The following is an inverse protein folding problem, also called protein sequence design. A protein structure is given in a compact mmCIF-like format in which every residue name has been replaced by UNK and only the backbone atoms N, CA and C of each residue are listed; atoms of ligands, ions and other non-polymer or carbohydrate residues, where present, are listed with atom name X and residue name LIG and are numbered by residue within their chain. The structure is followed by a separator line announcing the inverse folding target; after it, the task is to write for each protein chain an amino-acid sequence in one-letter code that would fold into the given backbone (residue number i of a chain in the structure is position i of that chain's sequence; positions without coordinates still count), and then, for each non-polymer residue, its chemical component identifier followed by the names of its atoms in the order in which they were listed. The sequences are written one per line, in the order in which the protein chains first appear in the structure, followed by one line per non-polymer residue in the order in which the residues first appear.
data_IF_899190731523
#
_entry.id   IF_899190731523
#
_cell.length_a   1.000
_cell.length_b   1.000
_cell.length_c   1.000
_cell.angle_alpha   90.00
_cell.angle_beta   90.00
_cell.angle_gamma   90.00
#
_symmetry.space_group_name_H-M   'P 1'
#
loop_
_entity.id
_entity.type
_entity.pdbx_description
1 polymer ?
#
# COMPACT_ATOMS: atom_id res chain seq x y z
N UNK A 1 -8.07 -19.48 -21.07
CA UNK A 1 -8.00 -19.20 -19.80
C UNK A 1 -6.51 -20.29 -19.30
N UNK A 2 -5.40 -20.08 -18.41
CA UNK A 2 -4.64 -20.51 -17.94
C UNK A 2 -5.09 -21.38 -16.95
N UNK A 3 -4.65 -22.31 -16.36
CA UNK A 3 -4.99 -22.94 -15.01
C UNK A 3 -3.81 -22.26 -13.69
N UNK A 4 -2.61 -21.88 -14.62
CA UNK A 4 -1.73 -21.16 -13.37
C UNK A 4 -2.29 -19.85 -13.04
N UNK A 5 -2.69 -20.07 -11.87
CA UNK A 5 -2.92 -18.61 -10.57
C UNK A 5 -1.95 -17.89 -10.74
N UNK A 6 -2.17 -16.22 -10.41
CA UNK A 6 -1.46 -15.19 -9.87
C UNK A 6 -0.67 -15.45 -9.02
N UNK A 7 -1.04 -15.94 -8.01
CA UNK A 7 -0.20 -16.38 -6.56
C UNK A 7 1.15 -17.70 -6.79
N UNK A 8 0.77 -18.28 -8.15
CA UNK A 8 1.78 -19.43 -8.60
C UNK A 8 2.81 -18.44 -9.59
N UNK A 9 2.57 -17.76 -10.33
CA UNK A 9 3.19 -16.92 -11.11
C UNK A 9 4.12 -16.11 -11.07
N UNK A 10 3.56 -15.50 -9.26
CA UNK A 10 4.64 -14.65 -8.62
C UNK A 10 5.85 -15.62 -7.98
N UNK A 11 5.81 -16.59 -7.97
CA UNK A 11 6.73 -17.46 -7.36
C UNK A 11 7.39 -17.88 -8.57
N UNK A 12 6.79 -18.60 -9.91
CA UNK A 12 7.93 -19.37 -10.80
C UNK A 12 7.75 -18.28 -12.54
N UNK A 13 6.87 -17.77 -12.20
CA UNK A 13 7.66 -17.06 -13.73
C UNK A 13 8.45 -16.43 -13.83
N UNK A 14 9.44 -16.65 -14.98
CA UNK A 14 11.22 -16.16 -15.08
C UNK A 14 11.08 -14.65 -15.44
N UNK A 15 11.93 -14.16 -15.32
CA UNK A 15 11.82 -12.66 -14.91
C UNK A 15 12.15 -12.88 -16.83
N UNK A 16 11.86 -12.15 -17.47
CA UNK A 16 11.79 -11.56 -19.02
C UNK A 16 12.89 -10.98 -18.89
N UNK A 17 14.27 -11.30 -19.72
CA UNK A 17 15.61 -10.93 -20.28
C UNK A 17 15.25 -9.29 -20.66
N UNK A 18 14.64 -9.11 -21.90
CA UNK A 18 14.42 -7.74 -22.18
C UNK A 18 13.89 -7.15 -21.82
N UNK A 19 13.10 -7.29 -20.92
CA UNK A 19 12.03 -6.47 -20.16
C UNK A 19 12.61 -6.37 -18.91
N UNK A 20 12.97 -7.06 -18.09
CA UNK A 20 13.63 -6.87 -16.52
C UNK A 20 12.61 -7.38 -15.55
N UNK A 21 11.36 -8.12 -16.12
CA UNK A 21 10.11 -8.31 -15.46
C UNK A 21 9.42 -9.22 -15.64
N UNK A 22 8.73 -10.21 -14.79
CA UNK A 22 7.69 -10.83 -15.07
C UNK A 22 6.37 -10.71 -15.82
N UNK A 23 6.58 -11.41 -17.28
CA UNK A 23 5.27 -10.30 -17.68
C UNK A 23 3.90 -10.64 -17.23
N UNK A 24 3.61 -11.55 -17.03
CA UNK A 24 2.18 -12.64 -16.54
C UNK A 24 2.05 -11.48 -15.26
N UNK A 25 2.63 -11.10 -14.17
CA UNK A 25 2.53 -10.64 -12.91
C UNK A 25 2.85 -9.29 -13.47
N UNK A 26 3.29 -8.21 -14.11
CA UNK A 26 3.37 -7.25 -14.40
C UNK A 26 2.05 -7.02 -15.04
N UNK A 27 1.37 -7.72 -15.96
CA UNK A 27 0.02 -8.03 -16.74
C UNK A 27 -0.96 -7.69 -15.34
N UNK A 28 -1.00 -8.77 -14.27
CA UNK A 28 -1.63 -8.88 -13.17
C UNK A 28 -1.32 -7.61 -12.12
N UNK A 29 -0.25 -7.16 -12.18
CA UNK A 29 -0.17 -5.86 -11.23
C UNK A 29 -0.89 -4.77 -11.70
N UNK A 30 -0.80 -4.49 -13.20
CA UNK A 30 -1.23 -3.49 -14.32
C UNK A 30 -3.16 -3.87 -13.59
N UNK A 31 -3.64 -4.52 -13.87
CA UNK A 31 -5.20 -5.05 -14.20
C UNK A 31 -5.04 -4.73 -12.52
N UNK A 32 -4.52 -4.79 -11.41
CA UNK A 32 -4.76 -4.11 -9.76
C UNK A 32 -4.51 -3.01 -9.97
N UNK A 33 -4.00 -2.61 -9.92
CA UNK A 33 -3.47 -0.64 -9.98
C UNK A 33 -4.64 0.16 -11.09
N UNK A 34 -5.36 -0.77 -11.91
CA UNK A 34 -6.34 -0.04 -12.41
C UNK A 34 -8.11 -0.47 -11.97
N UNK A 35 -8.19 -1.92 -11.19
CA UNK A 35 -9.21 -1.81 -10.22
C UNK A 35 -8.81 -1.19 -8.86
N UNK A 36 -7.79 -0.92 -8.67
CA UNK A 36 -7.74 0.27 -7.49
C UNK A 36 -7.63 1.54 -7.72
N UNK A 37 -7.55 2.09 -9.36
CA UNK A 37 -8.12 3.50 -9.52
C UNK A 37 -9.85 3.53 -9.25
N UNK A 38 -10.26 2.30 -9.60
CA UNK A 38 -11.64 2.21 -9.92
C UNK A 38 -12.56 2.30 -8.80
N UNK A 39 -11.24 1.88 -7.47
CA UNK A 39 -12.17 1.30 -6.31
C UNK A 39 -12.56 2.92 -5.79
N UNK A 40 -10.42 3.52 -5.79
CA UNK A 40 -10.82 4.82 -5.38
C UNK A 40 -11.93 6.37 -6.03
N UNK A 41 -11.97 5.86 -7.55
CA UNK A 41 -13.03 6.82 -7.75
C UNK A 41 -14.25 6.53 -7.27
N UNK A 42 -14.49 5.13 -6.89
CA UNK A 42 -16.15 5.00 -6.53
C UNK A 42 -16.04 5.55 -5.22
N UNK A 43 -15.34 5.76 -4.20
CA UNK A 43 -15.13 6.39 -2.92
C UNK A 43 -15.32 8.27 -3.23
N UNK A 44 -14.80 8.41 -4.48
CA UNK A 44 -14.56 9.86 -4.11
C UNK A 44 -16.22 10.33 -5.02
N UNK A 45 -16.36 9.43 -5.76
CA UNK A 45 -18.22 10.15 -6.41
C UNK A 45 -19.27 9.84 -5.63
N UNK A 46 -18.96 9.73 -3.98
CA UNK A 46 -19.79 9.59 -3.22
C UNK A 46 -19.80 10.80 -2.16
N UNK A 47 -20.68 11.82 -2.25
CA UNK A 47 -21.02 13.31 -0.97
C UNK A 47 -20.82 12.80 0.49
N UNK A 48 -19.66 13.82 1.01
CA UNK A 48 -20.08 13.31 2.56
C UNK A 48 -19.43 14.48 3.01
N UNK A 49 -20.53 15.54 3.50
CA UNK A 49 -20.12 16.30 4.40
C UNK A 49 -19.80 17.55 3.13
N UNK A 50 -18.47 18.38 3.28
CA UNK A 50 -18.25 19.59 2.69
C UNK A 50 -17.52 18.66 1.19
N UNK A 51 -17.28 17.53 1.14
CA UNK A 51 -16.70 16.67 0.14
C UNK A 51 -17.10 15.12 -0.27
N UNK A 52 -15.94 14.21 -0.52
CA UNK A 52 -16.50 13.17 -0.75
C UNK A 52 -16.10 12.01 0.38
N UNK A 53 -16.53 11.13 0.38
CA UNK A 53 -16.28 9.73 1.01
C UNK A 53 -14.41 9.68 1.44
N UNK A 54 -13.81 9.68 0.18
CA UNK A 54 -12.33 9.56 0.01
C UNK A 54 -11.81 10.65 0.77
N UNK A 55 -12.06 11.74 0.73
CA UNK A 55 -12.01 12.70 1.45
C UNK A 55 -11.66 12.47 3.11
N UNK A 56 -12.90 11.76 3.65
CA UNK A 56 -13.19 11.82 4.79
C UNK A 56 -12.49 10.69 5.69
N UNK A 57 -12.12 9.13 4.48
CA UNK A 57 -11.51 8.09 4.96
C UNK A 57 -9.79 8.16 4.63
N UNK A 58 -9.47 6.97 4.63
CA UNK A 58 -8.00 6.37 4.49
C UNK A 58 -8.35 5.11 4.09
N UNK A 59 -7.59 4.96 2.94
CA UNK A 59 -7.27 3.90 2.17
C UNK A 59 -6.19 3.38 2.17
N UNK A 60 -5.92 2.25 3.01
CA UNK A 60 -4.27 1.40 3.08
C UNK A 60 -4.25 -0.06 2.26
N UNK A 61 -3.28 0.43 0.48
CA UNK A 61 -3.62 -0.51 0.14
C UNK A 61 -1.53 -0.76 -0.27
N UNK A 62 -0.98 -2.08 0.10
CA UNK A 62 -0.15 -3.02 -0.06
C UNK A 62 0.05 -4.11 -0.71
N UNK A 63 1.12 -4.61 -0.70
CA UNK A 63 2.04 -6.21 -1.62
C UNK A 63 2.03 -6.88 0.09
N UNK A 64 1.84 -8.17 -0.06
CA UNK A 64 2.41 -8.87 1.20
C UNK A 64 3.78 -9.54 1.09
N UNK A 65 4.43 -9.14 0.35
CA UNK A 65 6.00 -9.13 0.23
C UNK A 65 6.51 -8.55 -0.95
N UNK A 66 7.80 -8.04 -1.11
CA UNK A 66 8.39 -6.92 -2.08
C UNK A 66 8.95 -8.38 -3.15
N UNK A 67 9.20 -9.42 -2.74
CA UNK A 67 9.82 -10.51 -3.95
C UNK A 67 9.15 -11.47 -2.99
N UNK A 68 8.00 -11.90 -3.94
CA UNK A 68 7.38 -13.38 -3.97
C UNK A 68 8.50 -14.92 -3.88
N UNK A 69 9.41 -14.36 -4.36
CA UNK A 69 10.17 -15.88 -4.73
C UNK A 69 10.87 -16.28 -3.50
N UNK A 70 11.43 -14.98 -2.49
CA UNK A 70 11.77 -15.24 -1.55
C UNK A 70 11.27 -14.70 0.26
N UNK A 71 9.92 -14.32 -0.37
CA UNK A 71 9.03 -13.67 0.71
C UNK A 71 10.14 -12.61 1.27
N UNK A 72 10.66 -11.74 0.32
CA UNK A 72 10.83 -10.62 0.55
C UNK A 72 10.11 -9.80 1.59
N UNK A 73 10.00 -9.12 2.96
CA UNK A 73 9.49 -8.22 3.71
C UNK A 73 10.13 -6.34 3.44
N UNK A 74 11.20 -6.16 3.22
CA UNK A 74 11.92 -4.96 2.92
C UNK A 74 11.20 -4.34 0.98
N UNK A 75 11.33 -3.14 1.61
CA UNK A 75 10.58 -2.59 0.32
C UNK A 75 9.04 -2.50 -0.15
N UNK A 76 8.53 -3.18 0.84
CA UNK A 76 7.22 -3.44 0.09
C UNK A 76 6.66 -2.19 -0.70
N UNK A 77 6.06 -2.00 -1.34
CA UNK A 77 5.01 -0.69 -2.39
C UNK A 77 4.01 -0.66 -1.76
N UNK A 78 3.88 0.53 -0.90
CA UNK A 78 2.65 0.62 -0.24
C UNK A 78 1.71 2.10 -0.51
N UNK A 79 0.66 2.27 -0.96
CA UNK A 79 -0.19 2.96 -1.35
C UNK A 79 -1.06 3.69 0.05
N UNK A 80 -1.21 4.99 0.20
CA UNK A 80 -2.56 5.72 1.14
C UNK A 80 -3.08 6.80 0.22
N UNK A 81 -4.41 6.56 0.07
CA UNK A 81 -5.38 7.09 -0.83
C UNK A 81 -6.60 7.94 0.26
N UNK A 82 -7.07 8.81 0.32
CA UNK A 82 -7.90 9.73 1.15
C UNK A 82 -6.71 11.00 2.30
N UNK A 83 -7.57 11.75 2.73
CA UNK A 83 -6.71 12.52 3.92
C UNK A 83 -7.69 12.42 4.63
N UNK A 84 -8.16 11.64 5.42
CA UNK A 84 -9.11 10.83 6.76
C UNK A 84 -9.45 12.83 7.34
N UNK A 85 -10.26 13.81 6.82
CA UNK A 85 -10.52 14.48 7.46
C UNK A 85 -9.68 15.54 7.55
N UNK A 86 -8.52 15.95 6.58
CA UNK A 86 -7.18 16.64 6.99
C UNK A 86 -5.95 15.85 7.98
N UNK A 87 -6.09 14.75 8.43
CA UNK A 87 -5.14 14.13 9.43
C UNK A 87 -4.37 13.30 8.20
N UNK A 88 -4.43 13.02 7.39
CA UNK A 88 -3.30 12.72 6.46
C UNK A 88 -2.84 13.58 5.30
N UNK A 89 -1.82 13.74 4.78
CA UNK A 89 -1.30 14.41 3.66
C UNK A 89 -0.67 13.47 2.58
N UNK A 90 -1.39 14.35 1.01
CA UNK A 90 -1.72 13.53 0.09
C UNK A 90 -0.66 13.87 -0.78
N UNK A 91 -0.26 13.41 -1.96
CA UNK A 91 0.28 13.64 -3.36
C UNK A 91 2.09 13.76 -2.93
N UNK A 92 2.53 12.94 -2.27
CA UNK A 92 3.52 12.76 -1.96
C UNK A 92 4.37 11.45 -2.61
N UNK A 93 5.59 10.94 -2.23
CA UNK A 93 6.00 9.52 -2.47
C UNK A 93 7.36 10.34 -1.67
N UNK A 94 7.49 8.96 -0.79
CA UNK A 94 8.36 8.57 0.10
C UNK A 94 9.15 7.45 0.18
N UNK A 95 10.87 7.59 0.06
CA UNK A 95 11.39 5.83 -0.10
C UNK A 95 11.45 5.56 1.23
N UNK A 96 11.13 4.54 1.50
CA UNK A 96 10.93 3.78 2.69
C UNK A 96 12.18 3.42 3.70
N UNK A 97 13.56 3.97 3.32
CA UNK A 97 14.91 3.26 3.64
C UNK A 97 14.89 2.49 4.29
N UNK A 98 14.13 1.18 3.87
CA UNK A 98 14.57 0.07 4.87
C UNK A 98 13.85 -0.39 5.93
N UNK A 99 13.09 0.66 6.40
CA UNK A 99 12.40 1.09 7.65
C UNK A 99 11.28 -0.25 7.47
N UNK A 100 10.84 -0.61 8.90
CA UNK A 100 9.65 -1.47 9.06
C UNK A 100 8.65 -0.83 8.26
N UNK A 101 7.32 -1.75 7.62
CA UNK A 101 6.11 -1.54 6.97
C UNK A 101 5.24 -0.71 8.18
N UNK A 102 5.39 -1.57 8.84
CA UNK A 102 4.76 -1.08 10.42
C UNK A 102 4.48 -0.01 10.55
N UNK A 103 5.78 0.83 10.39
CA UNK A 103 5.40 2.60 10.57
C UNK A 103 4.41 2.90 10.20
N UNK A 104 3.80 2.54 8.70
CA UNK A 104 2.96 2.86 8.18
C UNK A 104 1.30 2.65 9.08
N UNK A 105 1.74 1.41 9.09
CA UNK A 105 0.18 1.09 10.32
C UNK A 105 0.15 1.61 11.96
N UNK A 106 1.42 1.97 12.27
CA UNK A 106 1.52 2.63 13.35
C UNK A 106 0.81 4.18 12.99
N UNK A 107 1.61 4.69 11.97
CA UNK A 107 0.96 6.15 11.64
C UNK A 107 -0.55 6.48 11.38
N UNK A 108 -0.72 5.82 10.94
CA UNK A 108 -2.42 5.79 10.56
C UNK A 108 -3.40 5.17 11.56
N UNK A 109 -3.09 4.22 12.58
CA UNK A 109 -3.57 4.37 13.71
C UNK A 109 -3.69 5.58 14.30
N UNK A 110 -2.75 6.17 14.37
CA UNK A 110 -2.47 7.29 15.22
C UNK A 110 -2.83 8.61 14.72
N UNK A 111 -3.31 8.55 13.03
CA UNK A 111 -4.00 9.90 12.36
C UNK A 111 -4.95 9.39 13.11
N UNK A 112 -5.85 8.16 12.83
CA UNK A 112 -7.08 8.02 13.25
C UNK A 112 -7.37 8.50 14.56
N UNK A 113 -6.50 8.71 15.54
CA UNK A 113 -6.64 8.90 17.20
C UNK A 113 -6.54 7.94 18.04
N UNK A 114 -6.27 6.96 17.12
CA UNK A 114 -6.41 5.86 18.50
C UNK A 114 -4.48 6.03 19.16
N UNK A 115 -4.94 5.92 20.85
CA UNK A 115 -4.01 5.85 21.66
C UNK A 115 -3.03 4.84 21.51
N UNK A 116 -2.26 4.49 20.69
CA UNK A 116 -1.08 3.66 19.87
C UNK A 116 0.08 4.26 20.06
N UNK A 117 1.20 3.82 21.20
CA UNK A 117 2.62 3.90 21.24
C UNK A 117 3.65 3.15 20.22
N UNK A 118 2.80 2.41 20.13
CA UNK A 118 4.08 0.99 19.17
C UNK A 118 3.02 0.20 18.53
N UNK A 119 3.63 -0.70 17.76
CA UNK A 119 2.86 -1.54 16.34
C UNK A 119 4.07 -2.36 15.78
N UNK A 120 3.57 -3.44 15.61
CA UNK A 120 4.23 -5.05 15.28
C UNK A 120 4.94 -5.74 15.82
N UNK A 121 5.77 -6.89 15.63
CA UNK A 121 6.38 -7.39 15.94
C UNK A 121 8.17 -7.55 15.87
N UNK A 122 8.78 -8.19 17.05
CA UNK A 122 10.25 -8.59 16.61
C UNK A 122 10.91 -7.33 15.52
N UNK A 123 11.14 -7.95 14.12
CA UNK A 123 11.64 -6.84 13.93
C UNK A 123 11.10 -6.15 12.64
N UNK A 124 10.01 -6.13 12.87
CA UNK A 124 8.25 -5.27 12.40
C UNK A 124 7.86 -4.44 13.71
N UNK A 125 8.57 -4.15 14.60
CA UNK A 125 8.07 -3.76 16.11
C UNK A 125 8.79 -2.02 15.85
N UNK A 126 7.97 -1.05 15.92
CA UNK A 126 7.73 -0.22 15.91
C UNK A 126 7.22 1.07 16.42
N UNK A 127 7.80 2.40 17.05
CA UNK A 127 7.28 3.38 18.17
C UNK A 127 7.63 4.74 17.45
N UNK A 128 7.88 4.54 16.10
CA UNK A 128 8.45 5.69 15.10
C UNK A 128 7.63 5.91 14.48
N UNK A 129 6.54 6.96 13.77
CA UNK A 129 5.64 7.67 13.37
C UNK A 129 6.26 8.20 11.89
N UNK A 130 5.68 8.11 11.08
CA UNK A 130 5.74 8.87 9.39
C UNK A 130 5.50 10.28 9.71
N UNK A 131 6.00 11.26 10.13
CA UNK A 131 5.69 12.78 10.40
C UNK A 131 4.99 13.43 8.83
N UNK A 132 5.86 12.93 7.69
CA UNK A 132 5.82 13.68 6.06
C UNK A 132 4.07 13.23 6.19
N UNK A 133 3.91 11.87 6.44
CA UNK A 133 2.48 11.20 6.23
C UNK A 133 1.11 12.03 7.00
N UNK A 134 1.68 12.97 8.21
CA UNK A 134 0.68 13.40 9.13
C UNK A 134 -0.10 14.87 8.84
N UNK A 135 -1.14 15.34 8.79
CA UNK A 135 -1.50 16.42 8.07
C UNK A 135 -1.38 17.26 9.37
#
# INVERSE_FOLDING_TARGET
GSSTTHHTLTHEEPVNPALGYQEQVGWFATQSMLAWRDFLDALDTIPEGDGTLLDNCLVLAHSDCSIAKSHAVEGIPTMVAGNAGGRVRTGFHLAGNADPISRIGLTVQQALGLPVARWGTNSMATDRSIGELLG
#
